data_IF_184619786112
#
_entry.id   IF_184619786112
#
_cell.length_a   1.000
_cell.length_b   1.000
_cell.length_c   1.000
_cell.angle_alpha   90.00
_cell.angle_beta   90.00
_cell.angle_gamma   90.00
#
_symmetry.space_group_name_H-M   'P 1'
#
loop_
_entity.id
_entity.type
_entity.pdbx_description
1 polymer ?
#
# COMPACT_ATOMS: atom_id res chain seq x y z
N UNK A 1 19.62 -12.49 -16.23
CA UNK A 1 20.49 -12.29 -15.44
C UNK A 1 20.44 -12.69 -14.29
N UNK A 2 22.10 -12.96 -13.55
CA UNK A 2 22.15 -12.98 -11.97
C UNK A 2 21.86 -11.84 -11.11
N UNK A 3 21.20 -11.74 -10.19
CA UNK A 3 21.37 -10.82 -8.92
C UNK A 3 22.38 -10.67 -8.26
N UNK A 4 23.16 -9.34 -7.97
CA UNK A 4 24.72 -9.27 -6.99
C UNK A 4 24.10 -10.70 -5.96
N UNK A 5 25.50 -10.66 -5.59
CA UNK A 5 25.51 -12.08 -4.08
C UNK A 5 25.32 -11.16 -2.98
N UNK A 6 24.63 -11.77 -2.20
CA UNK A 6 24.11 -11.37 -1.22
C UNK A 6 23.50 -10.33 -0.65
N UNK A 7 22.12 -10.25 -1.92
CA UNK A 7 21.51 -9.03 -2.01
C UNK A 7 20.04 -10.03 -2.12
N UNK A 8 19.67 -11.16 -1.61
CA UNK A 8 18.62 -12.17 -1.93
C UNK A 8 17.45 -11.40 -1.22
N UNK A 9 17.93 -10.77 0.34
CA UNK A 9 16.69 -9.91 0.49
C UNK A 9 16.35 -8.12 0.43
N UNK A 10 17.41 -8.18 -1.12
CA UNK A 10 17.06 -6.62 -1.16
C UNK A 10 15.74 -6.59 -1.89
N UNK A 11 15.26 -5.35 -2.15
CA UNK A 11 14.11 -5.00 -3.12
C UNK A 11 14.71 -5.01 -4.38
N UNK A 12 13.99 -5.41 -5.95
CA UNK A 12 14.37 -5.34 -6.85
C UNK A 12 14.25 -3.73 -7.42
N UNK A 13 15.46 -3.30 -7.98
CA UNK A 13 15.41 -1.89 -8.45
C UNK A 13 15.51 -2.14 -9.94
N UNK A 14 16.10 -1.12 -10.90
CA UNK A 14 16.33 -0.19 -12.28
C UNK A 14 15.26 -1.68 -12.92
N UNK A 15 13.83 -1.90 -12.57
CA UNK A 15 12.75 -2.45 -13.16
C UNK A 15 12.43 -1.21 -13.73
N UNK A 16 11.33 -1.28 -15.52
CA UNK A 16 10.39 -0.72 -15.43
C UNK A 16 8.55 -1.28 -14.97
N UNK A 17 7.89 -0.21 -15.25
CA UNK A 17 6.41 -0.72 -14.90
C UNK A 17 6.23 -2.02 -15.80
N UNK A 18 6.68 -1.93 -16.48
CA UNK A 18 6.30 -2.76 -18.08
C UNK A 18 6.91 -3.97 -17.62
N UNK A 19 8.01 -4.12 -16.96
CA UNK A 19 8.61 -5.38 -16.44
C UNK A 19 8.27 -6.00 -15.39
N UNK A 20 7.17 -5.10 -14.56
CA UNK A 20 6.99 -5.69 -13.17
C UNK A 20 5.63 -5.96 -13.34
N UNK A 21 4.72 -5.51 -14.20
CA UNK A 21 4.04 -5.83 -14.99
C UNK A 21 3.62 -7.50 -15.47
N UNK A 22 4.97 -7.68 -16.38
CA UNK A 22 5.07 -8.26 -16.88
C UNK A 22 5.87 -9.86 -15.78
N UNK A 23 5.91 -9.20 -15.03
CA UNK A 23 6.23 -10.12 -13.66
C UNK A 23 5.51 -10.66 -13.13
N UNK A 24 4.26 -9.75 -12.98
CA UNK A 24 2.61 -10.57 -12.28
C UNK A 24 2.07 -11.05 -13.14
N UNK A 25 2.19 -10.79 -14.77
CA UNK A 25 1.46 -11.71 -15.68
C UNK A 25 2.39 -13.08 -15.59
N UNK A 26 3.74 -13.58 -15.48
CA UNK A 26 4.51 -14.20 -15.21
C UNK A 26 3.89 -15.44 -13.62
N UNK A 27 4.09 -14.82 -12.69
CA UNK A 27 3.55 -15.28 -11.61
C UNK A 27 2.11 -15.42 -11.47
N UNK A 28 1.16 -14.96 -12.54
CA UNK A 28 -0.30 -15.65 -12.55
C UNK A 28 -0.17 -16.65 -13.10
N UNK A 29 0.39 -16.56 -14.53
CA UNK A 29 0.55 -18.29 -15.29
C UNK A 29 0.84 -18.96 -14.31
N UNK A 30 2.32 -19.26 -13.39
CA UNK A 30 2.91 -20.17 -12.55
C UNK A 30 1.28 -20.27 -11.47
N UNK A 31 1.13 -19.84 -11.22
CA UNK A 31 0.23 -20.10 -10.13
C UNK A 31 -1.06 -20.84 -10.11
N UNK A 32 -1.82 -20.08 -11.89
CA UNK A 32 -2.64 -20.93 -12.14
C UNK A 32 -3.91 -20.93 -11.74
N UNK A 33 -4.34 -19.84 -10.60
CA UNK A 33 -5.58 -19.87 -9.47
C UNK A 33 -5.75 -18.77 -9.49
N UNK A 34 -4.52 -17.79 -8.49
CA UNK A 34 -4.78 -16.41 -8.90
C UNK A 34 -4.09 -15.55 -9.45
N UNK A 35 -4.73 -14.46 -9.30
CA UNK A 35 -4.09 -13.33 -10.18
C UNK A 35 -3.13 -12.54 -9.70
N UNK A 36 -2.22 -11.97 -10.10
CA UNK A 36 -1.04 -11.14 -9.69
C UNK A 36 -0.99 -9.61 -10.25
N UNK A 37 -0.72 -8.64 -9.76
CA UNK A 37 -0.63 -7.35 -10.34
C UNK A 37 -0.01 -5.80 -9.76
N UNK A 38 0.22 -4.94 -10.15
CA UNK A 38 0.59 -4.20 -9.29
C UNK A 38 -0.37 -3.23 -8.55
N UNK A 39 -0.76 -3.03 -7.36
CA UNK A 39 -1.12 -2.22 -6.85
C UNK A 39 -1.92 -1.25 -7.49
N UNK A 40 -2.93 0.22 -7.23
CA UNK A 40 -3.02 1.42 -7.31
C UNK A 40 -2.56 2.08 -5.98
N UNK A 41 -2.46 3.56 -6.60
CA UNK A 41 -2.08 4.31 -4.86
C UNK A 41 -2.98 3.91 -3.66
N UNK A 42 -4.19 3.96 -3.93
CA UNK A 42 -5.53 3.61 -2.70
C UNK A 42 -4.85 2.44 -2.16
N UNK A 43 -4.83 1.60 -3.20
CA UNK A 43 -4.68 -0.38 -2.83
C UNK A 43 -3.15 -0.06 -1.61
N UNK A 44 -2.23 0.72 -2.52
CA UNK A 44 -0.31 0.59 -1.68
C UNK A 44 -1.23 1.16 -0.40
N UNK A 45 -2.00 2.74 -0.08
CA UNK A 45 -1.81 3.30 1.09
C UNK A 45 -2.87 2.53 1.85
N UNK A 46 -3.68 1.38 1.55
CA UNK A 46 -4.54 0.64 2.27
C UNK A 46 -3.62 -0.43 3.25
N UNK A 47 -2.99 -0.82 2.24
CA UNK A 47 -2.01 -1.84 2.61
C UNK A 47 -1.05 -1.08 3.84
N UNK A 48 -0.54 -0.10 3.57
CA UNK A 48 0.63 0.59 4.16
C UNK A 48 -0.11 0.86 5.57
N UNK A 49 -1.08 1.68 5.51
CA UNK A 49 -1.42 2.19 7.11
C UNK A 49 -0.61 3.33 7.38
N UNK A 50 -0.48 3.69 8.40
CA UNK A 50 -0.23 5.13 9.02
C UNK A 50 1.22 4.75 9.06
N UNK A 51 2.02 5.45 8.33
CA UNK A 51 3.67 5.81 8.22
C UNK A 51 3.94 5.89 10.17
N UNK A 52 5.30 5.21 10.42
CA UNK A 52 5.47 5.37 11.76
C UNK A 52 6.31 6.89 12.06
N UNK A 53 5.69 7.55 13.34
CA UNK A 53 6.01 8.60 13.56
C UNK A 53 6.86 9.01 13.62
N UNK A 54 7.96 8.06 14.92
CA UNK A 54 9.02 8.08 15.52
C UNK A 54 10.55 7.14 15.51
N UNK A 55 9.84 5.61 14.46
CA UNK A 55 10.54 5.12 14.20
C UNK A 55 11.75 5.75 12.42
N UNK A 56 13.09 5.53 13.23
CA UNK A 56 14.01 5.04 11.48
C UNK A 56 13.43 4.04 10.74
N UNK A 57 14.21 4.34 9.62
CA UNK A 57 13.78 2.95 8.27
C UNK A 57 14.35 3.78 7.31
N UNK A 58 14.93 3.22 6.39
CA UNK A 58 15.47 3.32 5.09
C UNK A 58 15.63 4.57 4.35
N UNK A 59 15.23 6.19 4.43
CA UNK A 59 14.99 7.19 3.87
C UNK A 59 16.33 8.59 4.54
N UNK A 60 15.92 9.40 3.35
CA UNK A 60 16.97 10.75 3.75
C UNK A 60 18.46 10.59 2.99
N UNK A 61 19.61 10.69 3.64
CA UNK A 61 20.78 10.65 2.69
C UNK A 61 21.79 9.26 2.79
N UNK A 62 21.12 7.99 2.47
CA UNK A 62 21.67 7.05 2.77
C UNK A 62 22.21 6.79 1.36
N UNK A 63 23.07 5.37 1.65
CA UNK A 63 23.75 5.21 0.05
C UNK A 63 23.22 4.42 -0.16
N UNK A 64 21.93 3.80 -0.76
CA UNK A 64 21.22 2.77 -1.14
C UNK A 64 20.17 1.83 -0.57
N UNK A 65 19.73 1.04 -1.51
CA UNK A 65 18.78 0.38 -0.76
C UNK A 65 19.27 -0.87 0.06
N UNK A 66 18.33 -1.12 1.40
CA UNK A 66 18.89 -2.47 2.31
C UNK A 66 18.06 -3.61 2.02
N UNK A 67 18.42 -4.37 3.26
CA UNK A 67 17.41 -5.61 2.95
C UNK A 67 15.98 -5.41 3.24
N UNK A 68 14.91 -6.13 2.86
CA UNK A 68 13.10 -5.65 3.33
C UNK A 68 13.36 -6.05 4.98
N UNK A 69 14.13 -6.72 5.68
CA UNK A 69 13.88 -7.57 6.79
C UNK A 69 15.06 -6.65 7.36
N UNK A 70 15.36 -4.99 7.50
CA UNK A 70 16.75 -4.64 8.23
C UNK A 70 15.67 -3.75 9.05
N UNK A 71 14.25 -3.01 8.57
CA UNK A 71 13.67 -2.34 9.52
C UNK A 71 11.99 -3.18 9.41
N UNK A 72 12.10 -3.65 9.10
CA UNK A 72 11.12 -4.45 9.39
C UNK A 72 9.75 -4.71 10.35
N UNK A 73 10.24 -4.24 11.48
CA UNK A 73 9.74 -4.02 12.95
C UNK A 73 9.15 -2.50 12.86
N UNK A 74 9.65 -1.72 12.50
CA UNK A 74 8.94 -0.52 11.87
C UNK A 74 8.00 -0.32 10.85
N UNK A 75 8.09 -0.97 9.83
CA UNK A 75 8.16 -0.43 8.44
C UNK A 75 7.17 -1.30 8.12
N UNK A 76 6.18 -2.41 9.08
CA UNK A 76 5.51 -3.45 8.53
C UNK A 76 3.77 -2.27 8.62
N UNK A 77 2.98 -2.59 7.64
CA UNK A 77 2.23 -2.57 7.07
C UNK A 77 0.92 -3.39 7.88
N UNK A 78 -0.24 -2.73 7.51
CA UNK A 78 -1.75 -2.77 8.35
C UNK A 78 -1.84 -4.48 8.28
N UNK A 79 -1.67 -5.15 7.24
CA UNK A 79 -1.96 -6.52 6.32
C UNK A 79 -0.45 -7.45 7.01
N UNK A 80 0.41 -6.67 7.45
CA UNK A 80 2.04 -7.65 8.14
C UNK A 80 2.73 -7.46 6.76
N UNK A 81 2.43 -7.36 5.63
CA UNK A 81 3.48 -7.00 4.50
C UNK A 81 4.64 -5.63 5.16
N UNK A 82 5.59 -5.75 4.78
CA UNK A 82 7.00 -4.41 5.52
C UNK A 82 7.28 -3.94 4.34
N UNK A 83 8.51 -3.19 4.70
CA UNK A 83 9.11 -2.20 4.10
C UNK A 83 7.83 -1.16 3.17
N UNK A 84 7.30 -0.55 4.06
CA UNK A 84 6.28 0.43 3.47
C UNK A 84 6.75 1.77 3.17
N UNK A 85 7.62 2.24 3.74
CA UNK A 85 8.37 3.37 4.02
C UNK A 85 9.97 3.53 3.52
N UNK A 86 10.21 4.12 2.72
CA UNK A 86 11.64 4.40 2.49
C UNK A 86 12.33 2.92 1.64
N UNK A 87 13.27 3.02 1.49
CA UNK A 87 13.90 1.48 0.69
C UNK A 87 14.08 1.86 -1.02
N UNK A 88 12.79 1.65 -1.42
CA UNK A 88 13.09 2.05 -2.84
C UNK A 88 11.82 2.24 -2.96
N UNK A 89 11.06 3.41 -4.24
CA UNK A 89 9.77 3.82 -4.69
C UNK A 89 9.32 2.65 -5.25
N UNK A 90 7.89 2.62 -5.17
CA UNK A 90 7.38 1.40 -5.46
C UNK A 90 6.39 1.84 -6.77
N UNK A 91 6.43 0.91 -7.86
CA UNK A 91 5.48 1.42 -8.95
C UNK A 91 3.76 0.72 -8.60
N UNK A 92 2.52 2.04 -9.01
CA UNK A 92 1.65 1.63 -9.07
C UNK A 92 0.78 1.73 -9.95
N UNK A 93 0.10 1.37 -10.42
CA UNK A 93 -0.97 1.36 -11.97
C UNK A 93 -1.99 2.90 -11.81
N UNK A 94 -1.07 3.54 -10.87
CA UNK A 94 -2.15 5.13 -11.19
C UNK A 94 -1.74 5.82 -12.08
N UNK A 95 -2.61 6.20 -13.27
CA UNK A 95 -1.86 7.26 -14.36
C UNK A 95 -1.79 8.91 -13.75
N UNK A 96 -1.13 9.13 -13.79
CA UNK A 96 -1.20 10.89 -13.58
C UNK A 96 -1.18 11.56 -15.09
N UNK A 97 -2.08 12.61 -14.51
CA UNK A 97 -2.24 13.60 -15.38
C UNK A 97 -1.01 14.29 -16.52
N UNK A 98 0.33 14.16 -16.48
CA UNK A 98 0.99 14.54 -16.72
C UNK A 98 1.83 13.38 -17.52
N UNK A 99 1.28 11.86 -17.49
CA UNK A 99 1.10 11.07 -18.48
C UNK A 99 1.97 9.86 -17.90
N UNK A 100 2.70 10.23 -16.56
CA UNK A 100 3.65 9.48 -15.60
C UNK A 100 2.94 8.16 -14.94
N UNK A 101 3.38 7.21 -14.10
CA UNK A 101 2.37 6.64 -13.19
C UNK A 101 3.06 6.76 -12.03
N UNK A 102 2.24 6.96 -11.37
CA UNK A 102 2.25 7.47 -9.38
C UNK A 102 3.59 5.72 -8.75
N UNK A 103 4.31 6.49 -8.07
CA UNK A 103 5.03 5.90 -7.07
C UNK A 103 4.84 6.27 -5.93
N UNK A 104 5.00 4.88 -5.02
CA UNK A 104 4.85 5.24 -3.24
C UNK A 104 5.85 4.74 -2.41
N UNK A 105 5.85 5.30 -1.44
CA UNK A 105 6.89 4.82 -0.65
C UNK A 105 8.09 5.48 0.22
N UNK A 106 8.31 6.31 -1.14
CA UNK A 106 9.90 6.99 -0.95
C UNK A 106 10.70 5.66 -1.14
N UNK A 107 12.45 6.49 -1.12
CA UNK A 107 13.57 5.86 -1.31
C UNK A 107 14.33 6.07 -0.23
N UNK A 108 15.38 5.51 -0.33
CA UNK A 108 16.69 5.43 0.83
C UNK A 108 17.11 7.15 0.88
N UNK A 109 17.26 7.58 -0.47
CA UNK A 109 17.80 9.71 -0.68
C UNK A 109 16.81 10.45 -0.62
N UNK A 110 15.15 10.14 -0.34
CA UNK A 110 14.04 10.91 -0.13
C UNK A 110 13.84 11.42 0.90
N UNK A 111 13.70 12.54 1.19
CA UNK A 111 12.88 13.04 2.25
C UNK A 111 11.94 12.22 3.22
N UNK A 112 11.69 11.97 4.17
CA UNK A 112 11.10 11.63 5.19
C UNK A 112 9.27 11.76 4.64
N UNK A 113 9.01 13.42 4.47
CA UNK A 113 8.07 13.68 4.13
C UNK A 113 7.76 12.84 2.62
N UNK A 114 8.02 12.46 2.04
CA UNK A 114 7.67 11.97 0.68
C UNK A 114 7.33 10.53 1.17
N UNK A 115 8.30 10.24 2.47
CA UNK A 115 7.77 8.33 2.41
C UNK A 115 6.26 8.63 2.92
N UNK A 116 5.50 9.55 3.09
CA UNK A 116 4.28 9.94 3.44
C UNK A 116 3.58 8.47 3.11
N UNK A 117 2.08 7.84 3.93
CA UNK A 117 1.43 6.97 3.24
C UNK A 117 0.86 8.17 2.33
N UNK A 118 0.51 9.22 2.73
CA UNK A 118 -0.55 9.88 1.91
C UNK A 118 0.02 10.85 0.75
N UNK A 119 1.29 10.91 0.12
CA UNK A 119 1.60 11.27 -0.34
C UNK A 119 1.69 10.97 -2.03
N UNK A 120 1.16 12.15 -2.96
CA UNK A 120 0.93 11.48 -4.47
C UNK A 120 1.61 12.39 -5.21
N UNK A 121 3.01 12.90 -4.72
CA UNK A 121 3.23 13.98 -5.76
C UNK A 121 4.09 13.66 -7.06
N UNK A 122 4.77 12.11 -6.29
CA UNK A 122 5.78 11.51 -7.22
C UNK A 122 5.69 10.21 -8.48
N UNK A 123 5.92 10.50 -9.69
CA UNK A 123 5.76 9.62 -10.91
C UNK A 123 6.68 9.77 -11.75
N UNK A 124 6.54 8.65 -12.42
CA UNK A 124 8.20 7.89 -13.30
C UNK A 124 7.40 7.66 -14.32
N UNK A 125 8.65 7.96 -15.58
CA UNK A 125 8.22 6.95 -16.68
C UNK A 125 7.55 5.44 -16.94
N UNK A 126 7.06 5.07 -17.16
CA UNK A 126 6.78 3.43 -17.13
C UNK A 126 7.36 2.94 -17.74
N UNK A 127 8.20 3.53 -18.96
CA UNK A 127 9.01 2.81 -20.01
C UNK A 127 10.32 2.61 -19.05
N UNK A 128 10.91 3.15 -17.99
CA UNK A 128 12.00 3.31 -17.76
C UNK A 128 12.55 2.49 -16.14
N UNK A 129 13.36 1.90 -16.20
CA UNK A 129 13.89 1.43 -14.88
C UNK A 129 14.90 2.21 -14.10
N UNK A 130 14.69 2.92 -12.79
CA UNK A 130 15.27 3.94 -12.07
C UNK A 130 16.05 2.78 -11.09
N UNK A 131 17.22 3.39 -10.37
CA UNK A 131 17.74 3.26 -9.49
C UNK A 131 17.02 3.04 -7.98
N UNK A 132 16.08 4.04 -7.86
CA UNK A 132 15.58 4.23 -6.83
C UNK A 132 14.12 3.81 -6.70
N UNK A 133 13.63 2.61 -7.75
CA UNK A 133 12.43 2.38 -7.71
C UNK A 133 12.17 0.56 -7.85
N UNK A 134 11.55 0.03 -7.56
CA UNK A 134 11.13 -1.21 -7.23
C UNK A 134 9.67 -1.55 -7.11
N UNK A 135 9.01 -2.29 -7.26
CA UNK A 135 7.81 -2.82 -7.10
C UNK A 135 7.46 -3.71 -5.90
N UNK A 136 5.69 -3.64 -5.09
CA UNK A 136 5.15 -4.96 -4.78
C UNK A 136 4.32 -5.09 -5.70
N UNK A 137 3.65 -6.62 -5.01
CA UNK A 137 2.57 -7.32 -5.68
C UNK A 137 1.68 -7.55 -5.08
N UNK A 138 -0.05 -7.29 -5.23
CA UNK A 138 -1.30 -7.90 -4.55
C UNK A 138 -1.76 -8.90 -5.16
N UNK A 139 -1.66 -9.88 -4.70
CA UNK A 139 -2.80 -10.69 -5.36
C UNK A 139 -3.97 -11.25 -5.08
N UNK A 140 -4.91 -11.26 -6.41
CA UNK A 140 -6.28 -11.43 -5.79
C UNK A 140 -6.61 -12.82 -6.15
N UNK A 141 -7.58 -13.47 -4.95
CA UNK A 141 -8.27 -14.82 -4.80
C UNK A 141 -8.76 -15.31 -5.98
N UNK A 142 -8.85 -15.96 -6.45
CA UNK A 142 -9.83 -16.11 -7.44
C UNK A 142 -10.15 -17.71 -7.09
N UNK A 143 -10.06 -18.03 -6.25
CA UNK A 143 -10.01 -19.78 -5.32
C UNK A 143 -12.35 -19.33 -4.90
N UNK A 144 -13.05 -20.27 -5.19
CA UNK A 144 -14.60 -20.06 -4.30
C UNK A 144 -14.36 -19.72 -3.27
N UNK A 145 -14.81 -18.32 -2.72
CA UNK A 145 -15.06 -18.13 -1.72
C UNK A 145 -15.48 -18.96 -1.19
N UNK A 146 -15.19 -18.72 0.41
CA UNK A 146 -16.36 -19.94 1.29
C UNK A 146 -17.27 -19.12 1.35
N UNK A 147 -18.16 -19.90 1.31
CA UNK A 147 -19.43 -19.30 0.86
C UNK A 147 -19.70 -19.00 2.77
N UNK A 148 -19.58 -17.86 3.29
CA UNK A 148 -19.43 -17.30 3.97
C UNK A 148 -20.26 -16.06 3.50
N UNK A 149 -21.67 -16.06 2.90
CA UNK A 149 -22.75 -15.49 2.77
C UNK A 149 -23.16 -14.45 4.36
N UNK A 150 -22.21 -13.63 4.56
CA UNK A 150 -22.39 -12.64 5.18
C UNK A 150 -23.26 -12.31 4.87
N UNK A 151 -25.05 -12.58 4.80
CA UNK A 151 -25.97 -11.97 4.94
C UNK A 151 -25.56 -10.54 5.71
N UNK A 152 -25.52 -9.63 5.14
CA UNK A 152 -25.11 -7.97 6.02
C UNK A 152 -27.07 -7.66 5.90
N UNK A 153 -27.29 -7.94 7.28
CA UNK A 153 -28.41 -7.75 7.86
C UNK A 153 -28.46 -6.43 7.65
N UNK A 154 -29.47 -5.81 6.99
CA UNK A 154 -29.29 -4.53 6.56
C UNK A 154 -29.94 -3.66 7.85
N UNK A 155 -28.65 -4.11 8.39
CA UNK A 155 -29.50 -2.87 9.85
C UNK A 155 -30.42 -1.66 9.57
N UNK A 156 -31.17 -1.41 9.44
CA UNK A 156 -32.04 -0.10 9.17
C UNK A 156 -31.36 1.15 9.92
N UNK A 157 -30.87 1.97 9.17
CA UNK A 157 -30.47 2.96 9.32
C UNK A 157 -31.64 3.54 10.77
N UNK A 158 -30.73 3.95 11.83
CA UNK A 158 -31.78 4.65 12.67
C UNK A 158 -32.43 5.48 12.67
N UNK A 159 -33.75 5.74 13.06
CA UNK A 159 -35.08 6.11 12.45
C UNK A 159 -35.04 7.43 13.26
N UNK A 160 -34.23 8.07 14.17
CA UNK A 160 -34.37 9.44 14.79
C UNK A 160 -33.03 9.94 15.07
N UNK A 161 -32.06 9.80 14.88
CA UNK A 161 -30.82 10.65 15.35
C UNK A 161 -31.25 12.63 15.37
N UNK A 162 -31.01 12.67 16.99
CA UNK A 162 -31.48 14.23 17.11
C UNK A 162 -30.31 14.46 18.30
N UNK A 163 -29.72 16.05 18.17
CA UNK A 163 -28.82 16.78 19.06
C UNK A 163 -29.66 17.10 20.08
N UNK A 164 -29.06 16.30 21.29
CA UNK A 164 -29.72 16.70 22.58
C UNK A 164 -29.24 17.68 23.11
N UNK A 165 -28.11 17.85 23.01
CA UNK A 165 -27.32 19.68 23.49
C UNK A 165 -26.46 19.68 23.06
N UNK A 166 -25.91 20.87 22.75
CA UNK A 166 -24.97 21.41 22.53
C UNK A 166 -23.77 22.04 23.07
N UNK A 167 -22.76 22.33 23.29
CA UNK A 167 -21.79 23.25 23.90
C UNK A 167 -20.71 23.38 22.61
N UNK A 168 -20.02 24.62 23.48
CA UNK A 168 -18.97 24.85 22.29
C UNK A 168 -17.98 24.08 22.12
N UNK A 169 -17.97 22.79 23.12
CA UNK A 169 -16.66 22.39 23.24
C UNK A 169 -17.44 20.67 23.15
N UNK A 170 -18.88 20.69 22.47
CA UNK A 170 -19.41 19.18 22.63
C UNK A 170 -20.54 19.16 22.22
N UNK A 171 -21.35 18.16 21.87
CA UNK A 171 -22.52 17.84 20.81
C UNK A 171 -23.13 16.36 21.12
N UNK A 172 -23.95 16.00 22.53
CA UNK A 172 -24.57 15.18 22.30
C UNK A 172 -25.78 14.93 21.54
N UNK A 173 -25.40 13.12 20.72
CA UNK A 173 -26.47 12.54 19.91
C UNK A 173 -27.37 12.11 20.55
N UNK A 174 -28.54 11.74 20.66
CA UNK A 174 -29.16 10.28 20.58
C UNK A 174 -29.79 10.03 18.96
N UNK A 175 -29.99 8.80 19.54
CA UNK A 175 -30.86 7.90 18.32
C UNK A 175 -31.83 7.07 19.07
N UNK A 176 -32.32 5.90 18.48
CA UNK A 176 -33.55 5.20 18.72
C UNK A 176 -32.65 3.51 18.45
N UNK A 177 -32.50 2.63 19.12
CA UNK A 177 -31.81 1.88 19.30
C UNK A 177 -32.42 0.67 18.11
N UNK A 178 -31.55 0.25 17.43
CA UNK A 178 -31.95 -0.51 16.01
C UNK A 178 -31.91 -2.24 16.74
N UNK A 179 -33.12 -2.90 16.88
CA UNK A 179 -33.10 -4.26 17.14
C UNK A 179 -32.29 -5.08 16.44
N UNK A 180 -30.92 -6.01 17.17
CA UNK A 180 -30.02 -6.60 16.45
C UNK A 180 -28.66 -5.43 16.50
N UNK A 181 -28.28 -4.94 17.02
CA UNK A 181 -27.44 -3.96 16.97
C UNK A 181 -26.72 -4.37 18.39
N UNK A 182 -25.62 -4.97 18.18
CA UNK A 182 -24.55 -5.05 19.79
C UNK A 182 -23.43 -4.34 19.44
#
# INVERSE_FOLDING_TARGET
GAYPAGEDDFPVNEVSAEDAEAYCDWLTACDGVNTYRLPNESEWELAAGHMPKDADFNCGVNDGRTSVEEYAKVTRGAHGAVDFWGNVWEWTTTLRADGTLGVKGGAWDSARTDCRTEYRKEGRDASQGYEDVGFRVIQILNGEEPEQKVELATLASPAMVSAVSTTPDSITLSWQAVEGAT
#
